data_IF_725012649780
#
_entry.id   IF_725012649780
#
_cell.length_a   1.000
_cell.length_b   1.000
_cell.length_c   1.000
_cell.angle_alpha   90.00
_cell.angle_beta   90.00
_cell.angle_gamma   90.00
#
_symmetry.space_group_name_H-M   'P 1'
#
loop_
_entity.id
_entity.type
_entity.pdbx_description
1 polymer ?
#
# COMPACT_ATOMS: atom_id res chain seq x y z
N UNK A 1 -21.28 -6.05 16.95
CA UNK A 1 -20.89 -7.37 16.17
C UNK A 1 -19.63 -7.08 14.65
N UNK A 2 -19.20 -6.18 14.26
CA UNK A 2 -18.38 -5.71 13.52
C UNK A 2 -16.93 -5.92 14.15
N UNK A 3 -16.45 -5.28 15.10
CA UNK A 3 -15.64 -5.19 15.51
C UNK A 3 -14.81 -6.64 15.91
N UNK A 4 -15.67 -7.94 16.44
CA UNK A 4 -15.64 -8.69 16.33
C UNK A 4 -14.85 -9.59 15.18
N UNK A 5 -15.32 -9.34 14.17
CA UNK A 5 -14.84 -10.28 12.91
C UNK A 5 -13.59 -9.40 11.92
N UNK A 6 -13.57 -8.51 12.46
CA UNK A 6 -12.07 -7.65 11.88
C UNK A 6 -11.06 -8.36 12.78
N UNK A 7 -11.09 -8.76 14.10
CA UNK A 7 -9.90 -9.05 15.14
C UNK A 7 -9.89 -10.55 14.70
N UNK A 8 -11.41 -11.43 14.32
CA UNK A 8 -10.52 -12.82 13.99
C UNK A 8 -10.15 -13.22 12.65
N UNK A 9 -10.76 -12.14 11.63
CA UNK A 9 -9.59 -12.41 10.43
C UNK A 9 -8.24 -11.49 10.46
N UNK A 10 -7.78 -11.03 11.67
CA UNK A 10 -6.58 -10.84 11.83
C UNK A 10 -5.55 -11.77 12.39
N UNK A 11 -6.07 -12.45 13.29
CA UNK A 11 -6.03 -13.63 14.32
C UNK A 11 -5.24 -14.94 13.54
N UNK A 12 -7.09 -15.36 11.84
CA UNK A 12 -6.90 -15.95 11.15
C UNK A 12 -5.52 -15.92 9.84
N UNK A 13 -5.14 -14.88 9.81
CA UNK A 13 -4.09 -14.31 9.13
C UNK A 13 -3.17 -14.63 9.90
N UNK A 14 -2.97 -14.74 11.40
CA UNK A 14 -1.37 -14.81 12.13
C UNK A 14 -1.45 -16.36 12.09
N UNK A 15 -2.22 -16.96 11.93
CA UNK A 15 -1.98 -19.08 11.95
C UNK A 15 -1.61 -19.50 11.08
N UNK A 16 -1.31 -19.03 9.79
CA UNK A 16 -0.47 -19.67 9.26
C UNK A 16 0.71 -20.06 9.15
N UNK A 17 1.27 -20.84 9.65
CA UNK A 17 2.80 -21.20 10.42
C UNK A 17 3.72 -21.28 9.48
N UNK A 18 5.20 -20.59 9.53
CA UNK A 18 5.98 -20.51 9.13
C UNK A 18 6.69 -21.99 8.70
N UNK A 19 6.88 -21.77 7.16
CA UNK A 19 7.46 -22.93 6.89
C UNK A 19 9.08 -22.20 6.15
N UNK A 20 9.92 -22.65 6.79
CA UNK A 20 11.16 -22.36 6.44
C UNK A 20 11.60 -22.55 5.08
N UNK A 21 11.64 -22.32 3.94
CA UNK A 21 11.70 -22.40 2.67
C UNK A 21 11.58 -21.57 1.69
N UNK A 22 12.40 -20.41 1.49
CA UNK A 22 12.56 -19.75 0.28
C UNK A 22 11.19 -18.99 -0.33
N UNK A 23 10.38 -19.08 0.49
CA UNK A 23 8.94 -17.84 -0.17
C UNK A 23 8.75 -17.33 1.54
N UNK A 24 9.51 -16.24 2.04
CA UNK A 24 9.34 -15.37 2.56
C UNK A 24 7.58 -14.52 2.51
N UNK A 25 7.05 -14.67 3.52
CA UNK A 25 5.63 -14.01 3.16
C UNK A 25 5.53 -13.14 3.88
N UNK A 26 5.16 -11.73 4.14
CA UNK A 26 5.36 -10.41 4.60
C UNK A 26 4.22 -10.02 4.93
N UNK A 27 3.50 -9.39 6.16
CA UNK A 27 2.86 -8.79 6.58
C UNK A 27 3.41 -7.00 6.02
N UNK A 28 2.47 -6.44 5.22
CA UNK A 28 3.13 -4.76 4.84
C UNK A 28 1.90 -3.89 5.61
N UNK A 29 3.01 -2.55 5.96
CA UNK A 29 1.71 -1.59 6.58
C UNK A 29 2.25 -0.01 6.32
N UNK A 30 2.31 0.46 5.48
CA UNK A 30 3.03 1.97 4.74
C UNK A 30 1.87 3.26 4.71
N UNK A 31 2.94 4.14 5.05
CA UNK A 31 2.11 5.12 5.11
C UNK A 31 2.52 6.51 3.93
N UNK A 32 1.89 6.63 2.91
CA UNK A 32 2.47 7.57 1.96
C UNK A 32 2.09 8.95 2.00
N UNK A 33 2.67 10.02 1.12
CA UNK A 33 2.30 11.30 0.65
C UNK A 33 2.83 11.29 -0.77
N UNK A 34 1.61 12.15 -1.36
CA UNK A 34 1.09 12.49 -2.57
C UNK A 34 1.24 13.44 -3.25
N UNK A 35 1.94 13.69 -4.41
CA UNK A 35 2.39 15.22 -4.96
C UNK A 35 0.92 15.71 -4.75
N UNK A 36 -0.46 15.55 -5.23
CA UNK A 36 -1.50 16.56 -5.22
C UNK A 36 -2.62 16.44 -3.48
N UNK A 37 -1.40 16.70 -3.13
CA UNK A 37 -1.17 17.27 -1.32
C UNK A 37 -2.46 15.82 -1.16
N UNK A 38 -2.10 14.52 -1.54
CA UNK A 38 -2.62 12.88 -1.12
C UNK A 38 -2.00 12.81 -0.27
N UNK A 39 -2.61 12.10 1.00
CA UNK A 39 -2.09 10.78 1.58
C UNK A 39 -2.40 9.68 1.74
N UNK A 40 -1.77 8.64 1.47
CA UNK A 40 -2.44 7.39 1.38
C UNK A 40 -2.17 6.71 2.90
N UNK A 41 -2.56 5.35 3.02
CA UNK A 41 -2.21 4.07 4.26
C UNK A 41 -2.68 3.11 3.04
N UNK A 42 -1.63 2.10 3.39
CA UNK A 42 -1.60 0.80 2.62
C UNK A 42 -1.13 -0.43 3.84
N UNK A 43 -2.23 -1.12 3.99
CA UNK A 43 -2.11 -2.68 4.43
C UNK A 43 -1.84 -3.21 3.24
N UNK A 44 -0.72 -4.61 3.30
CA UNK A 44 -0.50 -5.84 2.24
C UNK A 44 0.24 -6.74 3.23
N UNK A 45 -0.25 -8.36 2.47
CA UNK A 45 -0.07 -9.26 2.23
C UNK A 45 0.84 -9.30 1.26
N UNK A 46 2.46 -9.91 1.09
CA UNK A 46 3.10 -10.07 0.03
C UNK A 46 3.26 -11.32 0.63
N UNK A 47 3.51 -12.21 -0.95
CA UNK A 47 3.74 -13.87 -1.15
C UNK A 47 4.49 -13.96 -1.42
N UNK A 48 6.14 -14.06 -1.10
CA UNK A 48 7.44 -13.92 -1.96
C UNK A 48 7.47 -15.53 -2.54
N UNK A 49 8.21 -15.27 -3.43
CA UNK A 49 8.41 -16.58 -4.67
C UNK A 49 9.80 -16.50 -4.61
N UNK A 50 10.62 -17.07 -5.38
CA UNK A 50 11.65 -17.48 -5.39
C UNK A 50 12.25 -16.07 -6.43
N UNK A 51 13.62 -15.93 -5.93
CA UNK A 51 14.72 -14.82 -6.01
C UNK A 51 13.94 -13.42 -5.78
N UNK A 52 13.54 -13.59 -4.52
CA UNK A 52 12.58 -11.97 -4.11
C UNK A 52 11.55 -11.42 -4.81
N UNK A 53 11.06 -12.50 -5.70
CA UNK A 53 9.49 -11.96 -6.99
C UNK A 53 8.76 -12.12 -6.01
N UNK A 54 7.96 -11.18 -5.99
CA UNK A 54 6.46 -11.56 -5.01
C UNK A 54 5.39 -11.20 -5.53
N UNK A 55 4.34 -11.32 -4.89
CA UNK A 55 2.90 -11.26 -5.22
C UNK A 55 2.02 -10.75 -4.25
N UNK A 56 1.41 -9.20 -4.28
CA UNK A 56 1.64 -8.35 -3.08
C UNK A 56 -0.61 -8.66 -3.37
N UNK A 57 -1.20 -8.81 -2.34
CA UNK A 57 -2.82 -8.18 -2.42
C UNK A 57 -2.74 -7.16 -1.34
N UNK A 58 -3.11 -5.85 -1.56
CA UNK A 58 -3.15 -4.63 -0.58
C UNK A 58 -4.63 -4.12 -0.78
N UNK A 59 -4.64 -3.28 0.23
CA UNK A 59 -5.65 -2.46 0.46
C UNK A 59 -5.04 -1.03 0.71
N UNK A 60 -5.64 -0.09 0.18
CA UNK A 60 -5.15 1.45 0.37
C UNK A 60 -6.23 2.07 0.50
N UNK A 61 -6.12 2.75 1.28
CA UNK A 61 -7.16 4.11 1.57
C UNK A 61 -6.52 5.51 0.82
N UNK A 62 -6.78 6.04 1.00
CA UNK A 62 -6.39 7.60 0.23
C UNK A 62 -7.24 8.67 0.19
N UNK A 63 -6.55 9.98 0.74
CA UNK A 63 -6.93 11.14 1.32
C UNK A 63 -6.36 11.99 0.73
N UNK A 64 -7.24 12.96 0.15
CA UNK A 64 -6.87 14.46 -0.43
C UNK A 64 -7.56 15.41 0.52
N UNK A 65 -6.47 16.12 0.78
CA UNK A 65 -7.12 17.16 1.90
C UNK A 65 -6.64 19.17 0.76
N UNK A 66 -7.13 19.42 0.90
CA UNK A 66 -7.11 21.47 0.67
C UNK A 66 -6.88 22.13 1.56
N UNK A 67 -6.43 23.33 1.04
CA UNK A 67 -7.10 24.66 1.99
C UNK A 67 -8.59 24.82 2.17
N UNK A 68 -8.95 25.46 3.00
CA UNK A 68 -10.08 25.97 3.31
C UNK A 68 -10.25 27.16 2.67
N UNK A 69 -11.59 27.40 1.99
CA UNK A 69 -11.51 28.85 1.41
C UNK A 69 -11.96 29.87 2.04
N UNK A 70 -12.13 29.52 2.90
CA UNK A 70 -12.43 30.77 4.36
C UNK A 70 -11.38 30.84 4.88
N UNK A 71 -10.48 30.19 5.33
CA UNK A 71 -9.47 29.82 6.42
C UNK A 71 -8.08 30.02 5.54
N UNK A 72 -8.15 30.24 4.32
CA UNK A 72 -6.68 30.16 3.76
C UNK A 72 -5.32 29.31 4.04
N UNK A 73 -6.39 27.99 4.96
CA UNK A 73 -5.09 27.10 5.55
C UNK A 73 -6.24 25.63 5.39
N UNK A 74 -5.32 24.55 5.44
CA UNK A 74 -5.98 23.64 5.80
C UNK A 74 -6.54 23.46 7.05
N UNK A 75 -7.75 23.34 7.68
CA UNK A 75 -8.67 23.34 8.36
C UNK A 75 -8.81 21.75 8.75
N UNK A 76 -9.10 20.99 9.69
CA UNK A 76 -10.18 20.02 10.17
C UNK A 76 -11.08 19.30 9.66
N UNK A 77 -12.08 20.20 8.69
CA UNK A 77 -12.76 20.27 7.97
C UNK A 77 -12.74 19.83 6.53
N UNK A 78 -11.57 20.54 6.44
CA UNK A 78 -11.04 20.00 4.90
C UNK A 78 -10.12 19.39 4.50
N UNK A 79 -9.48 18.99 5.74
CA UNK A 79 -8.66 17.87 5.74
C UNK A 79 -9.37 16.67 5.60
N UNK A 80 -10.54 16.58 6.40
CA UNK A 80 -11.45 15.18 6.23
C UNK A 80 -12.77 14.68 5.56
N UNK A 81 -12.78 15.76 4.83
CA UNK A 81 -13.97 16.01 3.72
C UNK A 81 -14.04 16.27 2.41
N UNK A 82 -12.87 16.83 2.09
CA UNK A 82 -12.41 16.74 0.41
C UNK A 82 -12.31 15.90 -0.81
N UNK A 83 -11.61 14.94 -0.38
CA UNK A 83 -11.84 13.16 -1.29
C UNK A 83 -11.26 12.57 -0.69
N UNK A 84 -11.75 11.46 -0.30
CA UNK A 84 -11.37 10.13 -0.18
C UNK A 84 -11.73 8.78 -0.88
N UNK A 85 -11.23 7.68 -1.27
CA UNK A 85 -11.40 6.53 -1.57
C UNK A 85 -10.75 5.49 -1.19
N UNK A 86 -11.11 4.25 -1.44
CA UNK A 86 -10.08 3.01 -1.34
C UNK A 86 -10.24 1.97 -1.95
N UNK A 87 -9.11 1.39 -1.96
CA UNK A 87 -8.84 0.49 -3.40
C UNK A 87 -8.05 -0.74 -2.67
N UNK A 88 -8.72 -2.08 -3.26
CA UNK A 88 -8.24 -3.66 -3.16
C UNK A 88 -7.80 -3.74 -4.47
N UNK A 89 -6.26 -4.33 -4.34
CA UNK A 89 -5.73 -4.49 -5.79
C UNK A 89 -5.00 -5.85 -5.17
N UNK A 90 -4.06 -5.85 -6.35
CA UNK A 90 -3.06 -7.45 -6.42
C UNK A 90 -2.17 -6.25 -7.47
N UNK A 91 -0.42 -6.92 -7.28
CA UNK A 91 0.48 -6.31 -7.85
C UNK A 91 1.44 -7.95 -8.06
N UNK A 92 1.98 -7.55 -9.36
CA UNK A 92 3.30 -8.39 -9.11
C UNK A 92 4.24 -7.49 -8.85
N UNK A 93 5.53 -7.81 -8.18
CA UNK A 93 6.73 -7.75 -7.79
C UNK A 93 7.85 -8.43 -8.31
N UNK A 94 8.28 -8.04 -9.81
CA UNK A 94 9.53 -8.66 -10.29
C UNK A 94 10.70 -7.90 -9.39
N UNK A 95 11.84 -8.87 -8.75
CA UNK A 95 13.05 -8.27 -8.04
C UNK A 95 14.00 -7.98 -9.48
N UNK A 96 14.43 -6.62 -9.44
CA UNK A 96 15.48 -6.01 -10.56
C UNK A 96 16.79 -5.62 -9.85
N UNK A 97 16.94 -5.71 -8.35
CA UNK A 97 17.87 -5.24 -7.55
C UNK A 97 18.32 -6.34 -6.73
N UNK A 98 19.51 -6.67 -6.16
CA UNK A 98 19.41 -7.69 -5.02
C UNK A 98 21.13 -7.59 -4.58
N UNK A 99 20.85 -7.25 -3.15
CA UNK A 99 22.56 -7.37 -2.20
C UNK A 99 22.08 -8.24 -1.47
N UNK A 100 23.31 -8.15 -0.09
CA UNK A 100 23.31 -9.02 1.33
C UNK A 100 21.86 -8.48 2.22
N UNK A 101 21.66 -7.26 2.02
CA UNK A 101 20.62 -7.02 2.83
C UNK A 101 19.26 -6.26 2.57
N UNK A 102 18.95 -6.24 1.32
CA UNK A 102 18.77 -5.61 0.73
C UNK A 102 18.08 -5.61 -0.80
N UNK A 103 16.75 -5.66 -1.42
CA UNK A 103 16.33 -5.94 -2.69
C UNK A 103 15.35 -4.73 -3.17
N UNK A 104 15.23 -4.87 -4.21
CA UNK A 104 15.01 -3.67 -5.21
C UNK A 104 13.56 -4.39 -6.09
N UNK A 105 12.24 -4.21 -6.35
CA UNK A 105 11.59 -4.79 -7.08
C UNK A 105 10.68 -3.69 -8.02
N UNK A 106 10.14 -4.06 -9.03
CA UNK A 106 9.00 -3.14 -10.03
C UNK A 106 7.69 -3.67 -9.12
N UNK A 107 7.10 -2.80 -9.28
CA UNK A 107 5.88 -2.88 -8.57
C UNK A 107 4.56 -2.63 -9.87
N UNK A 108 4.04 -3.73 -10.42
CA UNK A 108 3.18 -3.49 -11.07
C UNK A 108 1.63 -4.00 -10.76
N UNK A 109 0.51 -3.63 -10.40
CA UNK A 109 -0.81 -3.91 -10.09
C UNK A 109 -1.84 -3.07 -10.68
N UNK A 110 -3.21 -3.33 -10.13
CA UNK A 110 -4.76 -3.44 -10.57
C UNK A 110 -5.08 -3.10 -9.51
N UNK A 111 -6.09 -2.67 -9.78
CA UNK A 111 -7.09 -2.00 -7.98
C UNK A 111 -8.51 -2.06 -8.62
N UNK A 112 -9.31 -2.38 -8.11
CA UNK A 112 -10.75 -1.80 -7.79
C UNK A 112 -11.01 -1.04 -6.62
N UNK A 113 -12.16 0.03 -5.93
CA UNK A 113 -12.54 0.31 -5.30
C UNK A 113 -13.55 1.73 -5.26
N UNK A 114 -13.68 2.60 -4.57
CA UNK A 114 -14.94 3.31 -4.34
C UNK A 114 -14.22 4.52 -3.56
N UNK A 115 -14.81 5.83 -4.55
CA UNK A 115 -14.32 7.25 -4.10
C UNK A 115 -15.78 7.45 -3.04
N UNK A 116 -16.27 6.73 -2.51
CA UNK A 116 -17.87 6.67 -1.21
C UNK A 116 -19.06 7.26 -2.32
N UNK A 117 -18.94 7.45 -3.67
CA UNK A 117 -20.14 7.65 -4.71
C UNK A 117 -19.74 6.68 -5.76
N UNK A 118 -18.75 6.58 -6.25
CA UNK A 118 -18.72 5.62 -8.03
C UNK A 118 -17.96 4.85 -7.53
N UNK A 119 -17.78 3.87 -8.16
CA UNK A 119 -16.80 2.60 -8.31
C UNK A 119 -15.82 3.23 -8.97
N UNK A 120 -14.52 2.81 -8.92
CA UNK A 120 -13.60 3.24 -9.56
C UNK A 120 -12.50 2.34 -9.38
N UNK A 121 -11.46 1.71 -11.26
CA UNK A 121 -10.35 1.04 -10.88
C UNK A 121 -9.09 2.21 -11.23
N UNK A 122 -8.03 1.07 -10.87
CA UNK A 122 -6.73 1.76 -11.39
C UNK A 122 -5.66 0.51 -11.76
N UNK A 123 -5.05 1.38 -12.19
CA UNK A 123 -3.87 0.77 -12.45
C UNK A 123 -2.34 1.29 -11.97
N UNK A 124 -1.29 0.38 -11.14
CA UNK A 124 -0.18 0.66 -10.04
C UNK A 124 1.53 0.64 -10.59
N UNK A 125 2.01 1.73 -10.83
CA UNK A 125 3.45 1.77 -11.15
C UNK A 125 4.32 1.61 -10.25
N UNK A 126 5.54 1.45 -10.00
CA UNK A 126 5.90 1.77 -8.95
C UNK A 126 7.57 0.81 -8.87
N UNK A 127 8.56 1.59 -8.27
CA UNK A 127 9.88 0.79 -7.71
C UNK A 127 9.92 0.71 -6.03
N UNK A 128 10.13 -0.21 -5.54
CA UNK A 128 10.42 -0.35 -4.20
C UNK A 128 11.23 -0.69 -3.75
N UNK A 129 12.01 -0.29 -2.62
CA UNK A 129 12.98 -0.63 -2.14
C UNK A 129 13.09 -0.94 -0.49
N UNK A 130 13.14 -2.82 -0.54
CA UNK A 130 13.69 -2.85 0.65
C UNK A 130 15.08 -3.15 1.75
N UNK A 131 15.35 -3.03 3.03
CA UNK A 131 16.24 -3.29 3.54
C UNK A 131 15.69 -4.18 5.05
N UNK A 132 16.13 -5.46 4.66
CA UNK A 132 16.22 -6.32 6.01
C UNK A 132 17.16 -5.93 7.06
N UNK A 133 16.10 -5.94 8.07
CA UNK A 133 16.59 -5.51 9.89
C UNK A 133 16.67 -6.78 10.61
N UNK A 134 17.18 -6.71 11.68
CA UNK A 134 17.21 -7.80 12.35
C UNK A 134 15.79 -8.65 12.88
N UNK A 135 15.49 -9.45 13.11
CA UNK A 135 13.98 -10.29 13.28
C UNK A 135 12.95 -10.08 13.08
N UNK A 136 13.33 -10.51 11.54
CA UNK A 136 12.40 -10.79 10.97
C UNK A 136 11.01 -9.46 9.85
N UNK A 137 12.21 -8.21 10.39
CA UNK A 137 11.57 -7.06 9.91
C UNK A 137 12.26 -6.34 8.47
N UNK A 138 11.65 -5.88 8.07
CA UNK A 138 12.01 -4.80 6.44
C UNK A 138 11.24 -3.81 6.88
N UNK A 139 12.67 -2.66 6.53
CA UNK A 139 11.92 -1.35 6.18
C UNK A 139 11.83 -1.23 5.03
N UNK A 140 10.48 -0.56 4.06
CA UNK A 140 10.19 0.06 2.44
C UNK A 140 10.48 1.33 2.27
N UNK A 141 10.64 1.19 1.08
CA UNK A 141 10.32 2.45 0.28
C UNK A 141 9.88 2.17 -0.86
N UNK A 142 9.21 3.19 -1.15
CA UNK A 142 7.98 2.94 -2.39
C UNK A 142 8.24 4.47 -3.58
N UNK A 143 8.68 4.28 -4.43
CA UNK A 143 8.06 5.36 -5.18
C UNK A 143 6.76 4.73 -6.31
N UNK A 144 6.19 5.58 -6.65
CA UNK A 144 5.00 4.99 -7.32
C UNK A 144 3.75 5.65 -8.37
N UNK A 145 3.23 5.30 -9.47
CA UNK A 145 2.39 6.29 -10.29
C UNK A 145 1.35 5.62 -10.15
N UNK A 146 0.16 6.61 -9.37
CA UNK A 146 -1.63 5.33 -9.85
C UNK A 146 -2.07 5.66 -10.71
N UNK A 147 -2.53 5.24 -11.98
CA UNK A 147 -4.03 5.97 -12.41
C UNK A 147 -5.16 5.46 -12.23
N UNK A 148 -5.78 5.82 -11.49
CA UNK A 148 -7.38 5.76 -11.38
C UNK A 148 -8.46 6.33 -12.24
N UNK A 149 -9.20 4.93 -12.87
CA UNK A 149 -10.45 5.55 -14.11
C UNK A 149 -11.76 5.69 -13.33
N UNK A 150 -12.22 6.48 -13.61
CA UNK A 150 -13.41 7.01 -12.67
C UNK A 150 -13.39 7.65 -11.51
N UNK A 151 -12.54 8.33 -11.83
CA UNK A 151 -12.34 9.42 -10.20
C UNK A 151 -11.51 10.72 -10.75
N UNK A 152 -12.20 11.79 -10.09
CA UNK A 152 -11.77 13.21 -10.25
C UNK A 152 -10.51 13.11 -10.07
N UNK A 153 -9.62 12.90 -9.62
CA UNK A 153 -8.21 12.57 -9.63
C UNK A 153 -7.21 11.33 -10.42
N UNK A 154 -7.40 11.13 -11.65
CA UNK A 154 -6.84 10.41 -12.18
C UNK A 154 -4.96 10.27 -12.21
N UNK A 155 -4.65 10.99 -12.11
CA UNK A 155 -3.05 10.86 -11.40
C UNK A 155 -2.27 10.80 -10.40
N UNK A 156 -1.90 9.73 -9.74
CA UNK A 156 -1.29 9.99 -8.32
C UNK A 156 -0.04 9.66 -8.00
N UNK A 157 0.83 10.64 -8.14
CA UNK A 157 2.47 10.29 -8.13
C UNK A 157 2.94 10.58 -6.09
N UNK A 158 3.96 9.20 -5.73
CA UNK A 158 4.14 9.79 -4.56
C UNK A 158 4.99 8.83 -4.11
N UNK A 159 5.43 9.18 -2.93
CA UNK A 159 6.21 8.39 -2.16
C UNK A 159 5.38 7.54 -1.09
N UNK A 160 5.88 6.15 -0.83
CA UNK A 160 5.54 5.67 0.06
C UNK A 160 6.46 4.51 1.24
N UNK A 161 6.28 4.63 2.45
CA UNK A 161 7.38 4.39 2.92
C UNK A 161 6.70 3.40 4.65
N UNK A 162 7.44 2.40 4.93
CA UNK A 162 6.67 1.08 5.69
C UNK A 162 6.93 0.21 6.26
N UNK A 163 6.78 -0.82 6.76
CA UNK A 163 7.69 -1.46 7.47
C UNK A 163 6.89 -3.18 6.80
N UNK A 164 7.62 -3.92 6.44
CA UNK A 164 7.07 -5.58 6.56
C UNK A 164 7.13 -6.47 7.91
N UNK A 165 6.23 -7.40 8.00
CA UNK A 165 7.03 -8.36 8.93
C UNK A 165 6.51 -9.52 8.46
N UNK A 166 8.19 -9.97 8.19
CA UNK A 166 8.13 -12.11 8.10
C UNK A 166 7.00 -12.49 9.21
N UNK A 167 5.93 -13.49 8.62
CA UNK A 167 5.10 -14.12 8.66
C UNK A 167 5.53 -15.72 8.98
#
# INVERSE_FOLDING_TARGET
MMKKAVLCLIVAAMGMTAHAQTNSNHLMMGVGMLYERGLDATIAYEHGSKYHNAWEYFATGYLQYDDDPDAGHVTKKSFWHNYNSWHLGIAYKPCVNRGRNHHGNLRIGASGGSDLHDFVGGVHVGYEHSYALKGGWELFFQVKEDVIIGSGLQWRTGIVGGLKLSL
#
